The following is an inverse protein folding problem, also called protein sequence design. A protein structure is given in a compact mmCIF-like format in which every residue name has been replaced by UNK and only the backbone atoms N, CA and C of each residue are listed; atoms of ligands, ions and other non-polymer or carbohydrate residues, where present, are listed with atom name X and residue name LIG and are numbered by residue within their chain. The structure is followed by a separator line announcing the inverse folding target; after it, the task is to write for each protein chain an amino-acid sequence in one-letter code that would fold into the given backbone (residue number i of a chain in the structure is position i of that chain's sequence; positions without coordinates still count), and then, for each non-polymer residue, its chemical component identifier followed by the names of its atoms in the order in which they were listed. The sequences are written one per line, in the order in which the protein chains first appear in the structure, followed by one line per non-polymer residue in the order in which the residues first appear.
data_IF_771759658840
#
_entry.id   IF_771759658840
#
_cell.length_a   1.000
_cell.length_b   1.000
_cell.length_c   1.000
_cell.angle_alpha   90.00
_cell.angle_beta   90.00
_cell.angle_gamma   90.00
#
_symmetry.space_group_name_H-M   'P 1'
#
loop_
_entity.id
_entity.type
_entity.pdbx_description
1 polymer ?
#
# COMPACT_ATOMS: atom_id res chain seq x y z
N UNK A 1 -13.97 -9.73 -9.15
CA UNK A 1 -13.25 -8.47 -9.12
C UNK A 1 -14.58 -7.83 -9.10
N UNK A 2 -14.95 -6.99 -8.30
CA UNK A 2 -15.96 -6.01 -8.21
C UNK A 2 -15.65 -4.52 -8.48
N UNK A 3 -16.40 -3.95 -9.60
CA UNK A 3 -15.65 -2.47 -9.50
C UNK A 3 -16.21 -1.28 -8.65
N UNK A 4 -15.14 -0.38 -8.60
CA UNK A 4 -15.48 0.67 -7.34
C UNK A 4 -14.79 1.85 -8.49
N UNK A 5 -16.22 2.76 -7.46
CA UNK A 5 -16.45 3.78 -8.28
C UNK A 5 -16.28 4.92 -6.86
N UNK A 6 -15.11 5.68 -7.30
CA UNK A 6 -15.31 6.82 -5.53
C UNK A 6 -14.57 8.29 -6.65
N UNK A 7 -15.47 9.20 -5.93
CA UNK A 7 -14.98 10.55 -6.32
C UNK A 7 -14.66 11.51 -5.50
N UNK A 8 -14.34 12.81 -6.42
CA UNK A 8 -13.57 13.78 -5.90
C UNK A 8 -12.78 13.46 -4.40
N UNK A 9 -12.93 14.23 -2.90
CA UNK A 9 -11.72 14.06 -2.34
C UNK A 9 -11.37 11.67 -2.07
N UNK A 10 -12.27 11.37 -2.08
CA UNK A 10 -11.94 9.71 -2.16
C UNK A 10 -11.48 8.97 -3.42
N UNK A 11 -11.57 9.74 -4.61
CA UNK A 11 -10.84 9.40 -5.59
C UNK A 11 -8.99 9.98 -5.56
N UNK A 12 -9.08 11.45 -4.72
CA UNK A 12 -7.57 12.17 -4.73
C UNK A 12 -7.04 11.20 -3.95
N UNK A 13 -7.92 10.92 -2.69
CA UNK A 13 -6.87 10.44 -1.63
C UNK A 13 -6.51 8.64 -1.83
N UNK A 14 -7.45 8.13 -2.69
CA UNK A 14 -6.86 6.96 -3.58
C UNK A 14 -5.67 6.48 -4.00
N UNK A 15 -5.98 7.91 -5.19
CA UNK A 15 -4.77 8.36 -6.09
C UNK A 15 -3.01 8.20 -5.42
N UNK A 16 -3.63 9.04 -3.90
CA UNK A 16 -2.09 9.58 -3.19
C UNK A 16 -1.64 8.86 -2.78
N UNK A 17 -2.69 8.00 -2.25
CA UNK A 17 -2.07 6.63 -0.76
C UNK A 17 -2.36 5.58 -1.12
N UNK A 18 -3.29 4.96 -1.87
CA UNK A 18 -3.33 3.60 -2.19
C UNK A 18 -2.79 2.83 -3.53
N UNK A 19 -1.49 2.20 -3.42
CA UNK A 19 -0.67 1.53 -4.71
C UNK A 19 -1.30 0.47 -4.94
N UNK A 20 -1.59 -0.34 -5.39
CA UNK A 20 -1.75 -1.67 -6.32
C UNK A 20 -1.14 -2.87 -4.97
N UNK A 21 -2.27 -3.58 -4.59
CA UNK A 21 -2.56 -4.49 -3.70
C UNK A 21 -1.68 -3.68 -2.38
N UNK A 22 -2.71 -2.41 -1.85
CA UNK A 22 -2.94 -1.85 -0.46
C UNK A 22 -3.92 -2.69 -0.16
N UNK A 23 -3.96 -2.22 1.41
CA UNK A 23 -5.13 -3.27 2.02
C UNK A 23 -6.28 -2.05 2.57
N UNK A 24 -7.67 -1.99 1.75
CA UNK A 24 -8.29 -0.64 2.00
C UNK A 24 -9.69 -1.27 2.75
N UNK A 25 -10.16 -0.74 3.60
CA UNK A 25 -11.82 -0.50 3.68
C UNK A 25 -12.66 0.58 3.02
N UNK A 26 -13.31 0.03 2.21
CA UNK A 26 -14.60 0.88 1.25
C UNK A 26 -16.05 0.62 2.13
N UNK A 27 -16.42 1.52 2.15
CA UNK A 27 -18.02 1.87 3.13
C UNK A 27 -18.51 2.94 1.97
N UNK A 28 -20.00 2.78 1.75
CA UNK A 28 -20.46 3.24 0.94
C UNK A 28 -21.71 2.58 0.01
N UNK A 29 -22.40 2.50 -1.25
CA UNK A 29 -23.56 2.00 -1.66
C UNK A 29 -23.50 0.98 -2.78
N UNK A 30 -24.06 0.09 -2.68
CA UNK A 30 -23.83 -1.01 -3.43
C UNK A 30 -25.32 -1.26 -4.50
N UNK A 31 -24.85 -0.93 -5.93
CA UNK A 31 -26.18 -1.14 -6.65
C UNK A 31 -25.51 -2.72 -7.70
N UNK A 32 -26.79 -3.16 -7.55
CA UNK A 32 -26.75 -4.93 -9.06
C UNK A 32 -27.78 -3.90 -10.09
N UNK A 33 -27.88 -4.11 -11.46
CA UNK A 33 -28.68 -3.98 -12.10
C UNK A 33 -28.36 -5.18 -13.23
N UNK A 34 -29.65 -5.50 -14.40
CA UNK A 34 -29.53 -6.23 -14.77
C UNK A 34 -30.16 -5.31 -16.68
N UNK A 35 -29.05 -5.56 -17.45
CA UNK A 35 -29.79 -5.01 -18.56
C UNK A 35 -30.27 -6.25 -20.13
N UNK A 36 -30.69 -6.37 -20.70
CA UNK A 36 -30.82 -7.09 -22.10
C UNK A 36 -30.21 -6.50 -22.84
N UNK A 37 -29.18 -6.99 -23.45
CA UNK A 37 -28.01 -7.76 -24.57
C UNK A 37 -28.59 -8.13 -25.67
N UNK A 38 -28.12 -7.45 -26.98
CA UNK A 38 -28.52 -8.74 -28.28
C UNK A 38 -28.55 -9.75 -28.41
N UNK A 39 -27.34 -10.37 -27.48
CA UNK A 39 -27.08 -11.76 -26.85
C UNK A 39 -27.13 -12.03 -25.99
N UNK A 40 -28.64 -11.67 -25.28
CA UNK A 40 -28.97 -11.71 -23.98
C UNK A 40 -28.60 -11.13 -22.86
N UNK A 41 -29.25 -11.37 -21.56
CA UNK A 41 -29.11 -10.39 -19.59
C UNK A 41 -27.57 -10.24 -19.77
N UNK A 42 -27.39 -9.43 -19.55
CA UNK A 42 -26.04 -8.98 -18.86
C UNK A 42 -26.34 -8.15 -17.39
N UNK A 43 -24.98 -8.65 -16.21
CA UNK A 43 -25.64 -8.23 -15.14
C UNK A 43 -24.74 -6.88 -14.70
N UNK A 44 -24.90 -5.82 -14.35
CA UNK A 44 -23.94 -5.16 -13.63
C UNK A 44 -23.59 -4.80 -12.42
N UNK A 45 -22.67 -5.04 -11.70
CA UNK A 45 -22.36 -4.68 -10.17
C UNK A 45 -21.77 -3.55 -9.74
N UNK A 46 -21.72 -2.90 -8.80
CA UNK A 46 -21.08 -1.32 -8.97
C UNK A 46 -20.70 -1.24 -7.40
N UNK A 47 -20.21 -0.36 -7.19
CA UNK A 47 -19.86 -0.13 -5.18
C UNK A 47 -19.68 1.79 -5.62
N UNK A 48 -20.44 2.60 -5.17
CA UNK A 48 -20.03 3.79 -5.01
C UNK A 48 -19.50 4.23 -3.83
N UNK A 49 -18.13 5.07 -3.79
CA UNK A 49 -17.40 4.60 -2.36
C UNK A 49 -17.96 6.05 -1.63
N UNK A 50 -18.47 6.03 -0.06
CA UNK A 50 -18.76 7.15 0.67
C UNK A 50 -17.72 7.43 1.04
N UNK A 51 -16.94 6.72 2.07
CA UNK A 51 -15.96 6.50 3.01
C UNK A 51 -14.90 5.47 2.48
N UNK A 52 -13.96 5.71 2.86
CA UNK A 52 -12.18 4.91 2.65
C UNK A 52 -11.21 5.50 3.58
N UNK A 53 -10.83 3.83 4.29
CA UNK A 53 -9.37 3.97 5.14
C UNK A 53 -8.49 3.03 4.29
N UNK A 54 -7.18 3.51 4.73
CA UNK A 54 -5.94 2.51 4.63
C UNK A 54 -5.57 1.64 5.61
N UNK A 55 -5.81 0.25 5.82
CA UNK A 55 -5.37 -0.80 6.80
C UNK A 55 -4.16 -1.05 7.05
N UNK A 56 -3.17 -0.17 6.58
CA UNK A 56 -1.77 -0.67 6.20
C UNK A 56 -0.92 0.80 6.60
N UNK A 57 -0.53 0.61 7.60
CA UNK A 57 0.65 1.46 8.30
C UNK A 57 1.17 1.97 7.83
N UNK A 58 1.97 3.62 7.53
CA UNK A 58 2.42 4.44 6.36
C UNK A 58 4.10 3.77 6.08
N UNK A 59 4.67 3.22 7.13
CA UNK A 59 6.01 2.63 6.74
C UNK A 59 5.57 1.39 5.92
N UNK A 60 5.07 0.35 5.75
CA UNK A 60 4.41 -0.84 5.06
C UNK A 60 4.57 -0.02 3.83
N UNK A 61 3.88 0.94 3.21
CA UNK A 61 3.28 1.69 2.19
C UNK A 61 4.43 2.37 1.49
N UNK A 62 5.40 2.78 2.17
CA UNK A 62 6.57 3.24 1.56
C UNK A 62 7.48 2.76 1.71
N UNK A 63 7.70 1.10 2.10
CA UNK A 63 8.71 -0.04 1.78
C UNK A 63 8.39 -0.18 0.13
N UNK A 64 6.84 -0.39 0.42
CA UNK A 64 6.56 -0.62 -1.67
C UNK A 64 6.60 0.12 -2.36
N UNK A 65 6.44 1.40 -1.92
CA UNK A 65 7.05 2.45 -2.67
C UNK A 65 8.62 2.61 -3.18
N UNK A 66 9.51 2.20 -2.11
CA UNK A 66 10.55 2.30 -1.97
C UNK A 66 11.59 1.07 -2.91
N UNK A 67 10.31 -0.23 -3.49
CA UNK A 67 10.93 -1.21 -4.45
C UNK A 67 10.26 -0.94 -5.82
N UNK A 68 9.37 -0.06 -6.04
CA UNK A 68 9.35 0.29 -7.22
C UNK A 68 10.22 0.92 -8.24
N UNK A 69 10.73 1.78 -7.33
CA UNK A 69 11.91 2.45 -8.33
C UNK A 69 13.46 1.75 -8.15
N UNK A 70 14.61 1.20 -9.32
CA UNK A 70 15.49 0.85 -8.75
C UNK A 70 15.55 -1.04 -8.60
N UNK A 71 15.86 -1.57 -9.26
CA UNK A 71 16.27 -2.87 -9.40
C UNK A 71 17.83 -2.28 -9.79
N UNK A 72 18.14 -1.81 -8.96
CA UNK A 72 19.73 -1.57 -8.46
C UNK A 72 20.32 -3.55 -8.44
N UNK A 73 20.75 -3.78 -9.01
CA UNK A 73 21.65 -4.86 -9.00
C UNK A 73 22.63 -4.49 -8.25
N UNK A 74 22.65 -4.50 -7.03
CA UNK A 74 23.51 -3.98 -5.87
C UNK A 74 24.03 -4.77 -4.68
N UNK A 75 24.60 -6.34 -5.05
CA UNK A 75 25.41 -6.97 -4.23
C UNK A 75 25.36 -6.29 -2.78
N UNK A 76 25.06 -7.55 -1.70
CA UNK A 76 26.17 -7.80 -0.81
C UNK A 76 26.14 -5.96 0.43
N UNK A 77 25.02 -6.18 1.69
CA UNK A 77 25.64 -6.35 3.08
C UNK A 77 24.86 -6.54 3.93
N UNK A 78 24.45 -7.29 4.89
CA UNK A 78 24.43 -8.00 5.79
C UNK A 78 25.73 -6.96 6.69
N UNK A 79 25.63 -5.54 7.27
CA UNK A 79 26.08 -5.38 8.23
C UNK A 79 25.42 -5.38 9.70
N UNK A 80 25.27 -5.99 10.52
CA UNK A 80 25.05 -6.10 11.91
C UNK A 80 26.06 -5.53 12.57
N UNK A 81 25.93 -4.23 12.45
CA UNK A 81 26.56 -3.36 13.21
C UNK A 81 26.56 -3.29 15.17
N UNK A 82 26.38 -4.26 16.04
CA UNK A 82 26.29 -3.94 17.29
C UNK A 82 27.50 -2.89 17.87
N UNK A 83 26.58 -2.06 18.23
CA UNK A 83 27.76 -0.88 19.21
C UNK A 83 28.05 -1.44 20.32
N UNK A 84 29.45 -1.90 20.22
CA UNK A 84 30.40 -1.88 21.38
C UNK A 84 30.75 -0.86 21.86
N UNK A 85 30.22 -0.66 23.07
CA UNK A 85 30.88 0.07 23.90
C UNK A 85 32.44 -0.57 24.40
N UNK A 86 33.70 0.41 24.05
CA UNK A 86 34.76 0.16 24.54
C UNK A 86 35.17 0.90 25.99
N UNK A 87 35.17 0.67 27.07
CA UNK A 87 35.22 1.43 28.08
C UNK A 87 36.86 1.40 28.22
N UNK A 88 37.64 2.22 27.84
CA UNK A 88 39.52 2.26 27.89
C UNK A 88 39.64 2.60 29.57
N UNK A 89 40.19 1.14 29.92
CA UNK A 89 40.90 0.89 31.26
C UNK A 89 42.47 1.12 30.77
N UNK A 90 42.99 2.21 31.08
CA UNK A 90 43.87 2.94 31.22
C UNK A 90 45.21 1.69 32.28
N UNK A 91 46.04 1.04 31.61
CA UNK A 91 46.82 0.31 31.99
C UNK A 91 47.88 0.55 32.05
N UNK A 92 49.34 1.16 32.97
CA UNK A 92 50.16 1.08 32.83
C UNK A 92 51.25 1.29 32.24
N UNK A 93 52.62 2.17 32.75
CA UNK A 93 54.00 1.80 33.36
C UNK A 93 54.75 2.47 32.72
N UNK A 94 55.69 3.65 33.20
CA UNK A 94 56.85 3.92 33.41
C UNK A 94 57.38 4.16 34.75
#
# INVERSE_FOLDING_TARGET
MFPIVAWRNSAEFLNNFATKGALVSIEGSFTSSQYEGQNGTVWSYEVTVENISLLEPRSVREQRLGRSGEFTSGSNSYNNQTKKQNTTAKSNNT
#
